data_IF_535670846209
#
_entry.id   IF_535670846209
#
_cell.length_a   1.000
_cell.length_b   1.000
_cell.length_c   1.000
_cell.angle_alpha   90.00
_cell.angle_beta   90.00
_cell.angle_gamma   90.00
#
_symmetry.space_group_name_H-M   'P 1'
#
loop_
_entity.id
_entity.type
_entity.pdbx_description
1 polymer ?
#
# COMPACT_ATOMS: atom_id res chain seq x y z
N UNK A 1 -25.68 -14.71 -9.21
CA UNK A 1 -25.16 -15.27 -7.84
C UNK A 1 -23.72 -14.44 -7.74
N UNK A 2 -23.17 -14.07 -7.22
CA UNK A 2 -21.76 -13.35 -6.86
C UNK A 2 -20.77 -14.17 -6.70
N UNK A 3 -20.00 -14.37 -6.95
CA UNK A 3 -18.66 -15.11 -6.23
C UNK A 3 -17.56 -14.30 -6.24
N UNK A 4 -16.39 -14.43 -5.68
CA UNK A 4 -14.92 -14.21 -5.46
C UNK A 4 -14.03 -14.51 -6.46
N UNK A 5 -13.91 -13.70 -7.38
CA UNK A 5 -12.62 -14.20 -8.50
C UNK A 5 -11.49 -14.52 -8.12
N UNK A 6 -11.33 -13.70 -7.25
CA UNK A 6 -9.60 -13.15 -6.76
C UNK A 6 -9.23 -12.90 -5.65
N UNK A 7 -8.57 -12.82 -4.88
CA UNK A 7 -7.71 -12.10 -3.71
C UNK A 7 -6.24 -11.48 -3.57
N UNK A 8 -6.44 -10.47 -3.34
CA UNK A 8 -5.32 -9.16 -3.50
C UNK A 8 -5.01 -8.47 -2.41
N UNK A 9 -3.02 -8.72 -2.18
CA UNK A 9 -2.96 -7.85 -0.95
C UNK A 9 -1.62 -6.67 -1.61
N UNK A 10 -1.80 -5.76 -0.73
CA UNK A 10 -0.76 -5.04 -1.72
C UNK A 10 -0.20 -3.91 -0.18
N UNK A 11 1.13 -4.98 0.16
CA UNK A 11 1.44 -4.89 1.42
C UNK A 11 2.32 -3.86 1.42
N UNK A 12 3.21 -3.43 0.36
CA UNK A 12 3.57 -2.27 -0.08
C UNK A 12 2.45 -1.34 -0.81
N UNK A 13 2.48 0.57 -0.46
CA UNK A 13 1.87 1.16 -1.46
C UNK A 13 2.17 1.60 -2.52
N UNK A 14 1.40 0.87 -3.68
CA UNK A 14 1.90 1.35 -4.95
C UNK A 14 2.61 0.98 -6.05
N UNK A 15 2.68 -0.34 -5.48
CA UNK A 15 3.51 -1.37 -6.32
C UNK A 15 2.47 -2.78 -6.66
N UNK A 16 2.78 -3.74 -7.11
CA UNK A 16 1.95 -5.18 -7.50
C UNK A 16 1.23 -5.70 -5.85
N UNK A 17 -0.08 -6.22 -6.52
CA UNK A 17 -0.59 -7.32 -5.19
C UNK A 17 0.41 -8.72 -5.15
N UNK A 18 -0.04 -8.92 -4.42
CA UNK A 18 0.09 -10.16 -4.10
C UNK A 18 -1.54 -11.37 -4.35
N UNK A 19 -0.97 -12.32 -5.20
CA UNK A 19 -2.50 -13.53 -5.46
C UNK A 19 -2.69 -14.10 -3.52
N UNK A 20 -3.57 -13.99 -3.26
CA UNK A 20 -3.95 -14.65 -2.29
C UNK A 20 -4.84 -15.62 -2.29
N UNK A 21 -4.99 -16.79 -2.20
CA UNK A 21 -6.50 -18.00 -1.76
C UNK A 21 -7.44 -18.04 -0.45
N UNK A 22 -6.45 -16.91 0.18
CA UNK A 22 -7.16 -16.38 1.57
C UNK A 22 -6.78 -15.54 1.83
N UNK A 23 -7.98 -14.31 3.00
CA UNK A 23 -6.86 -13.17 3.66
C UNK A 23 -7.97 -12.97 4.79
N UNK A 24 -7.12 -12.22 5.78
CA UNK A 24 -8.42 -12.10 6.93
C UNK A 24 -8.36 -10.82 7.09
N UNK A 25 -9.62 -10.70 7.57
CA UNK A 25 -10.22 -9.15 7.35
C UNK A 25 -10.32 -8.96 9.18
N UNK A 26 -9.41 -7.96 9.62
CA UNK A 26 -9.47 -7.87 10.83
C UNK A 26 -10.68 -6.86 11.34
N UNK A 27 -10.48 -7.11 12.87
CA UNK A 27 -11.13 -6.29 13.66
C UNK A 27 -11.77 -5.22 13.14
N UNK A 28 -10.94 -4.31 13.10
CA UNK A 28 -10.71 -3.45 12.44
C UNK A 28 -11.37 -2.79 10.80
N UNK A 29 -11.40 -3.98 10.27
CA UNK A 29 -11.73 -3.71 8.69
C UNK A 29 -11.12 -4.01 7.78
N UNK A 30 -9.42 -4.04 8.10
CA UNK A 30 -8.35 -4.04 7.41
C UNK A 30 -7.40 -5.53 7.32
N UNK A 31 -7.46 -5.42 5.74
CA UNK A 31 -6.65 -7.11 5.12
C UNK A 31 -5.19 -7.04 6.62
N UNK A 32 -5.13 -8.46 6.87
CA UNK A 32 -3.87 -8.84 7.44
C UNK A 32 -2.59 -8.73 6.07
N UNK A 33 -1.92 -7.61 6.77
CA UNK A 33 -0.53 -6.97 5.95
C UNK A 33 -0.96 -6.43 4.31
N UNK A 34 -2.21 -6.21 4.21
CA UNK A 34 -2.63 -4.90 3.47
C UNK A 34 -2.13 -3.01 3.47
N UNK A 35 -1.23 -2.68 2.76
CA UNK A 35 -1.23 -1.54 2.93
C UNK A 35 -0.65 -1.14 3.98
N UNK A 36 0.66 -1.75 5.02
CA UNK A 36 1.51 -1.90 5.87
C UNK A 36 2.81 -1.08 5.66
N UNK A 37 3.13 -1.29 4.50
CA UNK A 37 4.46 -0.11 4.17
C UNK A 37 4.19 0.80 2.77
N UNK A 38 4.93 1.98 2.46
CA UNK A 38 5.34 2.93 1.80
C UNK A 38 6.70 3.53 1.76
N UNK A 39 6.93 3.79 0.66
CA UNK A 39 8.15 4.11 0.10
C UNK A 39 8.35 5.82 0.37
N UNK A 40 9.38 6.70 0.62
CA UNK A 40 9.23 7.82 0.68
C UNK A 40 10.29 8.45 0.63
N UNK A 41 10.45 9.36 0.03
CA UNK A 41 11.96 10.31 -0.34
C UNK A 41 12.62 10.52 0.72
N UNK A 42 14.13 10.48 0.65
CA UNK A 42 15.13 10.90 1.78
C UNK A 42 14.90 12.11 2.15
N UNK A 43 14.15 12.98 1.29
CA UNK A 43 13.98 14.59 2.15
C UNK A 43 12.76 14.54 2.50
N UNK A 44 11.98 13.59 2.64
CA UNK A 44 10.61 13.16 3.70
C UNK A 44 10.66 12.55 4.22
N UNK A 45 11.50 12.36 5.34
CA UNK A 45 11.45 11.09 6.65
C UNK A 45 10.67 11.65 7.64
N UNK A 46 10.68 13.11 7.36
CA UNK A 46 9.11 13.95 8.67
C UNK A 46 8.31 14.09 8.54
N UNK A 47 6.83 13.57 8.96
CA UNK A 47 5.83 14.30 8.81
C UNK A 47 5.68 15.76 8.65
N UNK A 48 4.70 15.86 7.81
CA UNK A 48 4.09 17.56 7.76
C UNK A 48 3.05 17.68 8.80
N UNK A 49 2.45 18.93 9.83
CA UNK A 49 1.23 18.62 10.30
C UNK A 49 0.57 19.36 9.68
N UNK A 50 -0.81 18.79 9.80
CA UNK A 50 -2.32 19.30 8.45
C UNK A 50 -3.23 19.39 9.70
N UNK A 51 -4.16 20.00 10.18
CA UNK A 51 -5.21 20.42 11.26
C UNK A 51 -4.58 19.85 12.77
N UNK A 52 -3.39 20.41 12.78
CA UNK A 52 -2.76 19.56 14.13
C UNK A 52 -2.48 18.17 14.36
N UNK A 53 -2.03 17.68 13.33
CA UNK A 53 -1.67 16.30 13.08
C UNK A 53 -0.89 16.18 12.27
N UNK A 54 -0.01 14.72 12.58
CA UNK A 54 1.17 14.26 11.65
C UNK A 54 0.36 13.84 10.43
N UNK A 55 0.59 14.38 9.18
CA UNK A 55 0.46 14.46 8.12
C UNK A 55 2.02 13.97 7.08
N UNK A 56 1.33 13.15 6.23
CA UNK A 56 2.39 12.29 5.36
C UNK A 56 1.62 12.66 3.64
N UNK A 57 2.03 13.49 3.09
CA UNK A 57 1.58 14.09 1.79
C UNK A 57 2.29 12.77 0.57
N UNK A 58 1.03 12.75 -0.01
CA UNK A 58 1.30 11.47 -1.35
C UNK A 58 1.73 11.76 -2.22
N UNK A 59 2.15 13.01 -2.78
CA UNK A 59 3.10 13.17 -3.51
C UNK A 59 4.81 13.13 -2.67
N UNK A 60 5.53 12.74 -1.83
CA UNK A 60 6.37 12.40 -1.10
C UNK A 60 7.01 11.60 -0.85
N UNK A 61 6.50 10.76 -1.98
CA UNK A 61 6.72 9.02 -2.03
C UNK A 61 6.56 8.65 -3.26
N UNK A 62 7.01 7.31 -3.26
CA UNK A 62 6.56 6.35 -4.46
C UNK A 62 5.29 6.24 -4.74
N UNK A 63 4.58 6.74 -5.74
CA UNK A 63 3.69 6.11 -6.44
C UNK A 63 3.27 5.85 -7.16
N UNK A 64 2.50 4.60 -8.55
CA UNK A 64 2.05 4.34 -9.52
C UNK A 64 2.01 5.46 -10.03
N UNK A 65 0.75 6.03 -10.24
CA UNK A 65 0.49 7.32 -11.18
C UNK A 65 1.89 8.57 -11.66
N UNK A 66 2.21 8.48 -11.07
CA UNK A 66 3.63 8.91 -11.29
C UNK A 66 4.71 8.44 -11.48
N UNK A 67 5.12 6.76 -11.48
CA UNK A 67 6.03 6.18 -11.67
C UNK A 67 5.30 4.61 -11.99
N UNK A 68 5.19 4.69 -13.43
CA UNK A 68 4.19 3.84 -13.66
C UNK A 68 5.50 2.18 -13.79
N UNK A 69 6.52 2.76 -13.83
CA UNK A 69 7.75 1.47 -13.99
C UNK A 69 7.76 0.39 -12.56
N UNK A 70 7.27 1.02 -11.54
CA UNK A 70 6.70 0.19 -10.42
C UNK A 70 5.87 -1.04 -10.42
N UNK A 71 5.07 -0.96 -12.09
CA UNK A 71 4.13 -2.27 -12.32
C UNK A 71 5.02 -3.69 -12.25
N UNK A 72 6.05 -3.28 -12.99
CA UNK A 72 7.22 -4.25 -13.29
C UNK A 72 7.84 -4.84 -12.41
N UNK A 73 7.58 -4.22 -10.76
CA UNK A 73 8.11 -5.00 -9.76
C UNK A 73 7.11 -6.18 -9.00
N UNK A 74 8.15 -7.08 -9.30
CA UNK A 74 6.79 -8.18 -7.88
C UNK A 74 7.28 -8.41 -6.72
N UNK A 75 6.69 -8.02 -6.09
CA UNK A 75 6.39 -8.22 -4.46
C UNK A 75 5.87 -9.69 -3.60
N UNK A 76 6.30 -10.10 -2.83
CA UNK A 76 6.11 -10.57 -1.54
C UNK A 76 6.38 -10.26 -0.33
N UNK A 77 5.40 -11.04 0.68
CA UNK A 77 5.54 -10.37 2.25
C UNK A 77 5.10 -11.69 3.36
N UNK A 78 6.29 -11.79 3.72
CA UNK A 78 6.80 -12.48 4.38
C UNK A 78 6.60 -12.44 5.95
#
# INVERSE_FOLDING_TARGET
MASVAALYRYPVKGFTPEVRERIVVQADGRVEGDRVLAFRFADAVEPEIEDGLPYWPKKRGLALMDMPSLARLKLSYD
#
